data_IF_034010540821
#
_entry.id   IF_034010540821
#
_cell.length_a   1.000
_cell.length_b   1.000
_cell.length_c   1.000
_cell.angle_alpha   90.00
_cell.angle_beta   90.00
_cell.angle_gamma   90.00
#
_symmetry.space_group_name_H-M   'P 1'
#
loop_
_entity.id
_entity.type
_entity.pdbx_description
1 polymer ?
#
# COMPACT_ATOMS: atom_id res chain seq x y z
N UNK A 1 -5.43 6.07 -21.62
CA UNK A 1 -6.22 6.13 -20.31
C UNK A 1 -6.31 4.72 -19.55
N UNK A 2 -5.82 4.56 -18.37
CA UNK A 2 -6.17 3.60 -17.33
C UNK A 2 -5.27 2.57 -17.70
N UNK A 3 -3.80 2.69 -17.64
CA UNK A 3 -2.65 1.56 -16.83
C UNK A 3 -3.19 0.59 -16.22
N UNK A 4 -4.21 -0.45 -16.93
CA UNK A 4 -4.39 -1.33 -15.24
C UNK A 4 -3.10 -2.15 -15.48
N UNK A 5 -2.96 -1.79 -14.22
CA UNK A 5 -1.39 -2.73 -13.30
C UNK A 5 -2.51 -3.85 -12.70
N UNK A 6 -2.59 -4.98 -13.24
CA UNK A 6 -2.88 -5.99 -12.75
C UNK A 6 -2.22 -6.08 -11.82
N UNK A 7 -2.02 -6.08 -10.32
CA UNK A 7 -1.62 -6.44 -9.11
C UNK A 7 -2.36 -7.89 -9.21
N UNK A 8 -1.84 -8.91 -9.03
CA UNK A 8 -2.20 -10.48 -8.31
C UNK A 8 -2.74 -10.17 -7.32
N UNK A 9 -4.40 -10.27 -6.57
CA UNK A 9 -5.14 -10.05 -6.08
C UNK A 9 -5.35 -11.37 -5.53
N UNK A 10 -3.86 -11.81 -4.74
CA UNK A 10 -4.09 -13.08 -3.34
C UNK A 10 -4.92 -12.50 -2.66
N UNK A 11 -6.43 -13.13 -2.80
CA UNK A 11 -7.51 -13.29 -2.49
C UNK A 11 -7.50 -13.76 -0.81
N UNK A 12 -6.91 -12.83 0.28
CA UNK A 12 -6.86 -13.70 1.46
C UNK A 12 -8.34 -13.03 2.15
N UNK A 13 -9.51 -14.17 2.76
CA UNK A 13 -10.37 -13.63 3.54
C UNK A 13 -10.30 -12.84 4.47
N UNK A 14 -9.16 -12.49 5.27
CA UNK A 14 -9.10 -12.00 6.53
C UNK A 14 -8.59 -10.79 6.68
N UNK A 15 -7.63 -9.99 5.92
CA UNK A 15 -6.56 -9.37 5.84
C UNK A 15 -6.81 -8.16 4.70
N UNK A 16 -6.34 -7.28 5.82
CA UNK A 16 -6.58 -5.74 4.60
C UNK A 16 -5.33 -5.92 4.02
N UNK A 17 -5.15 -5.85 2.59
CA UNK A 17 -4.22 -5.90 1.81
C UNK A 17 -3.71 -3.65 1.08
N UNK A 18 -2.65 -3.92 1.74
CA UNK A 18 -1.99 -2.59 1.07
C UNK A 18 -0.96 -2.32 -0.16
N UNK A 19 -1.04 -1.66 -0.53
CA UNK A 19 -0.30 -1.61 -2.25
C UNK A 19 0.15 -0.38 -2.11
N UNK A 20 1.80 0.12 -2.04
CA UNK A 20 1.81 1.77 -2.31
C UNK A 20 2.23 1.33 -4.02
N UNK A 21 1.49 2.66 -4.31
CA UNK A 21 1.66 3.28 -5.96
C UNK A 21 2.34 4.77 -6.00
N UNK A 22 3.54 4.64 -6.57
CA UNK A 22 3.51 6.23 -6.54
C UNK A 22 2.52 7.09 -7.31
N UNK A 23 2.16 8.71 -7.31
CA UNK A 23 1.83 9.98 -8.34
C UNK A 23 2.94 10.35 -8.70
N UNK A 24 3.12 10.53 -9.91
CA UNK A 24 2.41 11.71 -10.87
C UNK A 24 3.46 13.78 -10.28
N UNK A 25 4.31 13.10 -10.48
CA UNK A 25 5.68 14.45 -11.10
C UNK A 25 6.78 13.99 -12.52
N UNK A 26 6.20 14.45 -13.18
CA UNK A 26 6.42 14.21 -14.34
C UNK A 26 8.22 14.36 -14.33
N UNK A 27 8.70 13.22 -14.72
CA UNK A 27 10.38 14.12 -15.57
C UNK A 27 10.96 12.91 -15.72
N UNK A 28 10.91 11.85 -16.50
CA UNK A 28 11.25 11.18 -17.54
C UNK A 28 11.81 9.31 -17.08
N UNK A 29 11.66 8.80 -17.79
CA UNK A 29 12.31 7.31 -17.66
C UNK A 29 11.43 6.34 -16.74
N UNK A 30 10.34 5.85 -17.07
CA UNK A 30 10.32 4.35 -17.21
C UNK A 30 10.24 3.67 -16.17
N UNK A 31 9.42 3.75 -15.29
CA UNK A 31 9.35 2.36 -14.39
C UNK A 31 7.94 2.72 -13.54
N UNK A 32 6.33 2.25 -13.96
CA UNK A 32 5.59 2.36 -12.89
C UNK A 32 5.15 1.30 -11.69
N UNK A 33 6.87 1.32 -11.01
CA UNK A 33 6.87 0.25 -10.04
C UNK A 33 6.01 0.35 -8.75
N UNK A 34 5.65 -0.66 -8.39
CA UNK A 34 4.97 -0.82 -6.62
C UNK A 34 6.60 -0.66 -6.20
N UNK A 35 6.21 0.01 -5.06
CA UNK A 35 7.49 -0.14 -3.85
C UNK A 35 7.01 -0.87 -2.61
N UNK A 36 5.97 -0.85 -2.48
CA UNK A 36 5.98 -2.00 -1.38
C UNK A 36 4.35 -2.73 -1.61
N UNK A 37 4.60 -4.04 -1.03
CA UNK A 37 3.46 -4.56 -0.79
C UNK A 37 3.02 -4.94 0.42
N UNK A 38 2.05 -4.62 1.47
CA UNK A 38 2.25 -4.89 2.51
C UNK A 38 0.69 -5.66 2.67
N UNK A 39 0.85 -6.64 3.87
CA UNK A 39 -0.53 -7.70 4.40
C UNK A 39 -0.65 -7.81 5.78
N UNK A 40 -1.41 -7.11 6.72
CA UNK A 40 -1.70 -6.82 7.74
C UNK A 40 -2.93 -6.83 8.30
N UNK A 41 -3.59 -7.69 9.60
CA UNK A 41 -4.65 -8.39 10.47
C UNK A 41 -5.21 -6.80 10.24
N UNK A 42 -6.56 -6.90 11.14
CA UNK A 42 -7.77 -5.67 11.58
C UNK A 42 -6.58 -5.34 13.15
N UNK A 43 -5.98 -6.20 13.66
CA UNK A 43 -5.19 -5.63 14.84
C UNK A 43 -3.69 -5.02 14.73
N UNK A 44 -3.37 -4.97 13.55
CA UNK A 44 -2.38 -4.26 13.44
C UNK A 44 -1.54 -5.13 12.95
N UNK A 45 -1.01 -6.76 13.14
CA UNK A 45 -0.29 -7.72 12.98
C UNK A 45 0.02 -8.03 11.45
N UNK A 46 1.32 -7.35 11.00
CA UNK A 46 1.83 -7.65 9.71
C UNK A 46 1.77 -9.21 9.26
N UNK A 47 1.82 -9.43 8.77
CA UNK A 47 1.49 -11.17 7.78
C UNK A 47 2.81 -11.45 6.76
N UNK A 48 2.44 -10.07 5.83
CA UNK A 48 3.42 -10.01 4.64
C UNK A 48 4.01 -8.75 4.54
N UNK A 49 5.42 -8.95 4.11
CA UNK A 49 5.88 -7.57 3.83
C UNK A 49 6.91 -8.03 2.46
N UNK A 50 6.64 -7.12 1.51
CA UNK A 50 7.81 -7.07 0.53
C UNK A 50 8.06 -5.85 0.05
N UNK A 51 9.60 -5.90 -0.27
CA UNK A 51 9.49 -4.43 -0.63
C UNK A 51 10.30 -4.85 -1.72
N UNK A 52 10.00 -4.45 -2.84
CA UNK A 52 10.63 -3.99 -4.15
C UNK A 52 11.72 -2.94 -4.78
N UNK A 53 11.51 -1.81 -3.19
CA UNK A 53 12.75 -0.43 -3.81
C UNK A 53 13.28 -0.75 -2.51
N UNK A 54 14.84 -1.07 -2.78
CA UNK A 54 15.56 -1.00 -1.10
C UNK A 54 15.58 0.30 -0.57
N UNK A 55 14.75 0.19 0.71
CA UNK A 55 14.74 0.89 1.63
C UNK A 55 15.40 0.23 3.39
N UNK A 56 16.13 1.36 4.01
CA UNK A 56 16.92 1.06 5.33
C UNK A 56 15.43 0.65 6.37
N UNK A 57 15.83 -0.40 6.45
CA UNK A 57 15.27 -0.44 7.56
C UNK A 57 14.41 -0.32 8.61
N UNK A 58 14.98 0.54 9.25
CA UNK A 58 14.72 2.18 10.03
C UNK A 58 13.27 2.88 9.59
N UNK A 59 13.53 3.00 8.44
CA UNK A 59 12.38 3.97 7.49
C UNK A 59 11.00 2.54 7.34
N UNK A 60 12.06 1.66 6.54
CA UNK A 60 10.89 0.41 6.64
C UNK A 60 9.37 0.29 7.65
N UNK A 61 10.08 0.12 8.85
CA UNK A 61 9.21 -0.24 10.31
C UNK A 61 8.65 0.86 10.71
N UNK A 62 9.42 2.14 10.33
CA UNK A 62 8.16 3.96 10.29
C UNK A 62 7.20 3.47 9.07
N UNK A 63 7.84 3.40 7.85
CA UNK A 63 6.38 3.63 6.76
C UNK A 63 5.19 2.23 7.30
N UNK A 64 5.66 1.55 7.74
CA UNK A 64 5.04 0.20 7.80
C UNK A 64 3.95 0.87 9.06
N UNK A 65 3.90 1.25 9.96
CA UNK A 65 3.76 1.63 11.67
C UNK A 65 2.83 2.91 11.05
N UNK A 66 3.14 3.71 10.57
CA UNK A 66 1.94 5.04 10.26
C UNK A 66 1.07 4.61 9.35
N UNK A 67 1.04 3.54 8.30
CA UNK A 67 0.13 3.21 7.24
C UNK A 67 -0.81 2.65 7.69
N UNK A 68 -0.85 1.34 8.51
CA UNK A 68 -0.99 0.38 9.30
C UNK A 68 -1.99 1.69 10.12
N UNK A 69 -1.21 2.57 10.99
CA UNK A 69 -2.13 3.38 11.86
C UNK A 69 -3.32 4.26 10.68
N UNK A 70 -3.08 4.67 10.07
CA UNK A 70 -4.17 5.50 8.71
C UNK A 70 -5.13 5.02 8.21
N UNK A 71 -4.68 3.34 8.12
CA UNK A 71 -5.58 2.78 7.36
C UNK A 71 -6.93 2.32 8.51
N UNK A 72 -6.06 1.73 9.58
CA UNK A 72 -7.03 1.05 10.72
C UNK A 72 -7.99 2.32 11.40
N UNK A 73 -7.29 3.65 11.24
CA UNK A 73 -8.28 4.99 11.31
C UNK A 73 -9.57 5.05 10.64
N UNK A 74 -9.07 4.81 9.11
CA UNK A 74 -10.50 4.78 8.29
C UNK A 74 -11.96 4.10 8.25
N UNK A 75 -12.72 5.00 8.45
CA UNK A 75 -14.00 4.14 8.15
C UNK A 75 -14.35 3.40 6.82
N UNK A 76 -15.02 2.42 6.81
CA UNK A 76 -15.09 1.39 5.56
C UNK A 76 -15.95 1.90 4.67
N UNK A 77 -16.98 2.76 4.57
CA UNK A 77 -17.29 3.94 3.85
C UNK A 77 -16.47 5.02 2.79
N UNK A 78 -14.93 4.57 2.99
CA UNK A 78 -14.25 5.96 2.32
C UNK A 78 -13.71 4.92 1.05
N UNK A 79 -12.89 5.37 0.01
CA UNK A 79 -12.27 5.11 -0.84
C UNK A 79 -11.29 4.50 -0.57
N UNK A 80 -10.84 3.43 -1.87
CA UNK A 80 -10.11 2.28 -1.12
C UNK A 80 -8.27 3.19 -1.37
N UNK A 81 -8.53 4.67 -2.23
CA UNK A 81 -7.35 5.37 -2.65
C UNK A 81 -7.06 6.34 -1.28
N UNK A 82 -5.72 6.22 -0.92
CA UNK A 82 -5.35 6.85 0.03
C UNK A 82 -4.30 7.78 -0.37
N UNK A 83 -3.93 8.87 -0.59
CA UNK A 83 -3.17 9.86 -0.98
C UNK A 83 -2.00 10.05 0.82
N UNK A 84 -1.12 9.25 0.77
CA UNK A 84 0.20 9.61 1.99
C UNK A 84 1.50 10.29 1.32
N UNK A 85 1.76 11.32 1.77
CA UNK A 85 2.64 12.11 1.44
C UNK A 85 2.58 12.26 0.16
N UNK A 86 3.62 11.95 -0.75
CA UNK A 86 3.84 11.79 -2.26
C UNK A 86 3.84 10.34 -2.60
N UNK A 87 2.73 9.56 -1.64
CA UNK A 87 2.78 8.13 -2.88
C UNK A 87 0.80 8.20 -2.56
N UNK A 88 0.90 7.32 -3.46
CA UNK A 88 -0.68 6.91 -3.66
C UNK A 88 -0.67 5.65 -3.12
N UNK A 89 -1.56 5.24 -2.07
CA UNK A 89 -1.52 4.13 -1.83
C UNK A 89 -2.83 3.39 -1.41
N UNK A 90 -3.18 2.22 -2.14
CA UNK A 90 -4.51 1.52 -2.83
C UNK A 90 -4.45 0.73 -1.78
N UNK A 91 -5.55 0.54 -0.91
CA UNK A 91 -6.02 -0.70 0.15
C UNK A 91 -7.40 -1.27 -0.20
N UNK A 92 -7.51 -2.27 0.14
CA UNK A 92 -8.57 -3.33 0.37
C UNK A 92 -8.64 -4.04 1.50
N UNK A 93 -9.89 -3.44 2.13
CA UNK A 93 -10.27 -4.61 3.17
C UNK A 93 -11.78 -5.16 2.96
N UNK A 94 -11.05 -6.54 3.09
CA UNK A 94 -12.13 -7.60 3.10
C UNK A 94 -12.32 -7.58 4.31
N UNK A 95 -14.15 -7.32 4.07
CA UNK A 95 -14.42 -7.61 5.85
C UNK A 95 -15.08 -8.66 5.37
#
# INVERSE_FOLDING_TARGET
>A
MKSFISATFQRSSTANILIGLIPNTEWFLGCEQMQFMLLFSRQGKLRLQKWYVAHPDKLKKKITRELITTILARKPKMSSFLEWKDVKVVYKRSV
#
